data_IF_762822014583
#
_entry.id   IF_762822014583
#
_cell.length_a   1.000
_cell.length_b   1.000
_cell.length_c   1.000
_cell.angle_alpha   90.00
_cell.angle_beta   90.00
_cell.angle_gamma   90.00
#
_symmetry.space_group_name_H-M   'P 1'
#
loop_
_entity.id
_entity.type
_entity.pdbx_description
1 polymer ?
#
# COMPACT_ATOMS: atom_id res chain seq x y z
N UNK A 1 24.66 35.25 25.18
CA UNK A 1 23.72 33.84 26.04
C UNK A 1 23.39 32.91 24.63
N UNK A 2 24.57 32.05 24.36
CA UNK A 2 24.00 31.26 23.59
C UNK A 2 22.87 30.23 23.68
N UNK A 3 22.34 29.47 23.07
CA UNK A 3 21.42 27.99 23.44
C UNK A 3 22.59 27.14 23.62
N UNK A 4 22.80 26.42 24.98
CA UNK A 4 23.71 25.12 24.79
C UNK A 4 23.72 24.12 23.68
N UNK A 5 25.15 23.96 23.41
CA UNK A 5 25.52 23.44 21.86
C UNK A 5 25.39 21.56 22.27
N UNK A 6 23.43 21.68 22.15
CA UNK A 6 23.55 19.98 21.79
C UNK A 6 24.43 19.98 20.61
N UNK A 7 25.23 19.40 20.14
CA UNK A 7 26.07 18.90 19.23
C UNK A 7 25.53 17.31 19.38
N UNK A 8 24.15 16.96 19.53
CA UNK A 8 23.05 15.81 19.02
C UNK A 8 22.83 15.90 17.50
N UNK A 9 23.79 15.07 17.14
CA UNK A 9 23.08 14.71 15.45
C UNK A 9 21.57 14.55 15.47
N UNK A 10 20.94 15.52 14.91
CA UNK A 10 19.59 14.56 14.17
C UNK A 10 19.79 13.17 13.64
N UNK A 11 19.44 12.14 14.58
CA UNK A 11 19.48 10.79 13.98
C UNK A 11 18.99 10.51 13.29
N UNK A 12 19.23 10.33 12.25
CA UNK A 12 18.84 10.51 10.84
C UNK A 12 18.76 8.27 10.28
N UNK A 13 18.85 7.59 11.79
CA UNK A 13 19.06 6.63 11.83
C UNK A 13 18.06 6.04 12.41
N UNK A 14 16.49 6.35 12.31
CA UNK A 14 15.58 5.85 12.52
C UNK A 14 14.89 4.87 11.36
N UNK A 15 15.97 4.59 11.23
CA UNK A 15 15.46 3.24 9.65
C UNK A 15 15.52 2.36 9.35
N UNK A 16 14.74 1.40 9.38
CA UNK A 16 14.37 -0.23 9.39
C UNK A 16 14.77 -1.63 10.14
N UNK A 17 14.59 -1.62 11.56
CA UNK A 17 14.35 -2.66 11.83
C UNK A 17 12.27 -2.66 12.02
N UNK A 18 12.16 -2.98 10.57
CA UNK A 18 10.92 -3.99 10.09
C UNK A 18 11.71 -5.60 9.52
N UNK A 19 12.17 -6.08 10.47
CA UNK A 19 12.44 -7.60 9.57
C UNK A 19 11.68 -7.93 9.21
N UNK A 20 12.36 -8.59 8.07
CA UNK A 20 11.41 -9.60 6.82
C UNK A 20 9.97 -9.17 6.15
N UNK A 21 9.81 -7.33 6.24
CA UNK A 21 8.67 -6.83 5.20
C UNK A 21 9.48 -6.70 3.71
N UNK A 22 8.75 -7.14 2.61
CA UNK A 22 9.20 -6.17 1.63
C UNK A 22 8.65 -4.72 1.34
N UNK A 23 9.67 -3.94 0.26
CA UNK A 23 9.08 -2.45 0.23
C UNK A 23 7.61 -2.56 -0.90
N UNK A 24 6.73 -2.00 -0.62
CA UNK A 24 5.65 -1.98 -1.43
C UNK A 24 6.02 -1.52 -2.89
N UNK A 25 5.49 -2.72 -4.20
CA UNK A 25 5.88 -2.32 -4.86
C UNK A 25 4.09 -2.07 -6.06
N UNK A 26 4.34 -1.13 -6.72
CA UNK A 26 2.87 -0.59 -7.66
C UNK A 26 2.57 -1.65 -8.77
N UNK A 27 1.68 -2.41 -8.63
CA UNK A 27 0.60 -3.33 -9.66
C UNK A 27 0.07 -2.32 -10.48
N UNK A 28 0.41 -1.90 -11.94
CA UNK A 28 -0.08 -1.89 -13.04
C UNK A 28 -0.40 -2.92 -13.93
N UNK A 29 -1.38 -3.36 -14.06
CA UNK A 29 -2.11 -4.18 -15.32
C UNK A 29 -2.63 -3.91 -16.56
N UNK A 30 -2.05 -4.31 -17.86
CA UNK A 30 -2.91 -3.85 -18.92
C UNK A 30 -4.74 -4.39 -18.93
N UNK A 31 -5.13 -2.95 -18.58
CA UNK A 31 -6.28 -2.94 -19.48
C UNK A 31 -7.26 -3.57 -20.22
N UNK A 32 -7.65 -4.83 -20.36
CA UNK A 32 -9.05 -4.72 -21.17
C UNK A 32 -10.79 -4.49 -21.27
N UNK A 33 -10.01 -3.47 -21.99
CA UNK A 33 -11.39 -2.62 -22.12
C UNK A 33 -12.93 -3.53 -21.99
N UNK A 34 -13.02 -4.52 -22.84
CA UNK A 34 -13.83 -5.57 -23.39
C UNK A 34 -14.97 -6.45 -22.17
N UNK A 35 -13.69 -6.49 -21.11
CA UNK A 35 -14.29 -7.17 -20.08
C UNK A 35 -14.17 -6.78 -18.82
N UNK A 36 -15.36 -6.23 -18.33
CA UNK A 36 -15.43 -5.23 -16.74
C UNK A 36 -16.88 -5.96 -16.20
N UNK A 37 -16.54 -5.46 -14.68
CA UNK A 37 -17.56 -6.34 -14.10
C UNK A 37 -19.44 -5.01 -14.29
N UNK A 38 -20.43 -5.92 -13.88
CA UNK A 38 -21.35 -4.69 -14.22
C UNK A 38 -21.22 -3.59 -12.99
N UNK A 39 -21.78 -2.11 -13.90
CA UNK A 39 -21.38 -1.09 -12.48
C UNK A 39 -21.99 -0.98 -11.35
N UNK A 40 -22.82 -2.02 -11.01
CA UNK A 40 -23.66 -2.04 -9.61
C UNK A 40 -22.35 -2.80 -8.92
N UNK A 41 -22.27 -3.90 -9.60
CA UNK A 41 -21.09 -4.83 -8.60
C UNK A 41 -19.62 -4.12 -8.34
N UNK A 42 -19.44 -3.37 -9.78
CA UNK A 42 -18.05 -2.41 -9.29
C UNK A 42 -18.46 -1.47 -8.27
N UNK A 43 -19.06 -0.45 -8.46
CA UNK A 43 -19.62 0.49 -6.99
C UNK A 43 -19.73 -0.04 -5.65
N UNK A 44 -20.64 -1.43 -5.10
CA UNK A 44 -21.44 -1.76 -4.04
C UNK A 44 -20.24 -2.74 -3.87
N UNK A 45 -19.42 -3.38 -4.36
CA UNK A 45 -18.98 -4.93 -3.77
C UNK A 45 -17.24 -4.62 -4.17
N UNK A 46 -16.70 -4.22 -5.30
CA UNK A 46 -15.42 -4.48 -5.97
C UNK A 46 -14.75 -3.18 -5.54
N UNK A 47 -15.08 -2.22 -5.73
CA UNK A 47 -14.32 -0.95 -5.30
C UNK A 47 -13.30 -0.51 -7.04
N UNK A 48 -13.44 -1.12 -7.85
CA UNK A 48 -13.14 -1.20 -9.75
C UNK A 48 -14.10 -1.73 -10.61
N UNK A 49 -13.96 -1.14 -11.32
CA UNK A 49 -14.55 -1.67 -12.80
C UNK A 49 -14.06 -2.67 -13.74
N UNK A 50 -12.62 -2.58 -13.72
CA UNK A 50 -11.37 -3.66 -13.85
C UNK A 50 -11.45 -4.85 -12.85
N UNK A 51 -11.53 -5.79 -13.85
CA UNK A 51 -11.30 -7.36 -13.04
C UNK A 51 -10.07 -7.65 -12.53
N UNK A 52 -8.62 -7.19 -13.55
CA UNK A 52 -7.20 -7.69 -13.26
C UNK A 52 -7.42 -6.58 -12.01
N UNK A 53 -7.70 -5.44 -11.74
CA UNK A 53 -7.56 -4.35 -10.59
C UNK A 53 -7.85 -4.87 -9.15
N UNK A 54 -8.89 -5.84 -9.32
CA UNK A 54 -9.97 -6.89 -8.18
C UNK A 54 -8.79 -7.39 -7.13
N UNK A 55 -8.22 -7.01 -6.17
CA UNK A 55 -7.43 -8.23 -5.39
C UNK A 55 -8.10 -7.54 -3.80
N UNK A 56 -8.79 -9.03 -3.46
CA UNK A 56 -9.74 -8.70 -2.13
C UNK A 56 -8.61 -9.34 -0.87
N UNK A 57 -8.21 -8.60 -0.48
CA UNK A 57 -7.36 -8.92 0.61
C UNK A 57 -7.81 -10.63 1.56
N UNK A 58 -7.10 -11.03 1.64
CA UNK A 58 -7.39 -12.68 2.58
C UNK A 58 -7.56 -12.00 3.86
N UNK A 59 -8.66 -12.08 4.62
CA UNK A 59 -8.79 -11.68 6.02
C UNK A 59 -7.19 -12.91 6.43
N UNK A 60 -6.61 -12.63 7.39
CA UNK A 60 -5.54 -12.73 8.17
C UNK A 60 -6.20 -13.83 9.10
N UNK A 61 -6.24 -15.15 8.99
CA UNK A 61 -7.07 -16.21 9.89
C UNK A 61 -6.17 -15.13 11.41
N UNK A 62 -7.12 -15.21 11.94
CA UNK A 62 -6.83 -15.53 13.36
C UNK A 62 -5.87 -16.61 14.00
N UNK A 63 -5.39 -16.22 14.33
CA UNK A 63 -4.45 -17.60 15.00
C UNK A 63 -4.66 -17.85 16.52
#
# INVERSE_FOLDING_TARGET
MYPPNNSAPYSADQQSQRCGVELARAYVPFQQYTTTFPIKEALLKRGTLFPELYKPYKKKGSY
#
